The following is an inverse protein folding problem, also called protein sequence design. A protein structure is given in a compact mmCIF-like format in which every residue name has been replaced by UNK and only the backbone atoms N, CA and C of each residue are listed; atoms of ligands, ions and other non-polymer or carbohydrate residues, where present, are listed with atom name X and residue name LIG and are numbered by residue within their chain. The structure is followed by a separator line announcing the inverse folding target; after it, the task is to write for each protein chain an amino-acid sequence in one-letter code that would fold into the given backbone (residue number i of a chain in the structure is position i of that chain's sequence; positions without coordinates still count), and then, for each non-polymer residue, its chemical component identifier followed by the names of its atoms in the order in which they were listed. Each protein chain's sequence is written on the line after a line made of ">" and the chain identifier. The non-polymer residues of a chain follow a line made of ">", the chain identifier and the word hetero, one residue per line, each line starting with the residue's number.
data_IF_000563889280
#
_entry.id   IF_000563889280
#
_cell.length_a   1.000
_cell.length_b   1.000
_cell.length_c   1.000
_cell.angle_alpha   90.00
_cell.angle_beta   90.00
_cell.angle_gamma   90.00
#
_symmetry.space_group_name_H-M   'P 1'
#
loop_
_entity.id
_entity.type
_entity.pdbx_description
1 polymer ?
#
# COMPACT_ATOMS: atom_id res chain seq x y z
N UNK A 1 -3.94 -12.83 13.95
CA UNK A 1 -3.83 -11.72 13.46
C UNK A 1 -2.25 -11.27 13.68
N UNK A 2 -2.07 -10.64 12.13
CA UNK A 2 -0.38 -10.33 12.44
C UNK A 2 -0.36 -9.01 13.15
N UNK A 3 1.01 -8.88 14.27
CA UNK A 3 1.32 -8.45 14.95
C UNK A 3 1.41 -7.13 14.03
N UNK A 4 1.60 -6.00 14.68
CA UNK A 4 2.63 -4.61 13.91
C UNK A 4 3.40 -4.76 12.97
N UNK A 5 4.99 -5.61 14.21
CA UNK A 5 5.98 -5.44 13.22
C UNK A 5 6.04 -6.83 12.54
N UNK A 6 5.07 -7.58 12.78
CA UNK A 6 5.35 -8.42 11.58
C UNK A 6 4.66 -7.81 10.08
N UNK A 7 3.95 -6.88 10.06
CA UNK A 7 3.80 -6.18 9.30
C UNK A 7 4.83 -5.00 8.61
N UNK A 8 5.54 -4.63 9.39
CA UNK A 8 6.86 -3.85 9.06
C UNK A 8 8.15 -4.84 8.79
N UNK A 9 7.62 -6.00 8.69
CA UNK A 9 8.83 -6.32 7.78
C UNK A 9 8.48 -7.04 6.66
N UNK A 10 7.31 -6.34 5.96
CA UNK A 10 6.91 -6.74 4.32
C UNK A 10 7.67 -5.87 3.68
N UNK A 11 8.89 -6.19 3.17
CA UNK A 11 9.74 -5.44 2.32
C UNK A 11 9.12 -4.88 0.89
N UNK A 12 8.52 -6.24 0.26
CA UNK A 12 8.14 -6.64 -1.45
C UNK A 12 6.23 -6.51 -0.71
N UNK A 13 5.53 -5.30 -1.12
CA UNK A 13 4.01 -5.89 -1.32
C UNK A 13 3.58 -5.56 -2.61
N UNK A 14 2.42 -5.73 -3.28
CA UNK A 14 2.17 -6.31 -4.52
C UNK A 14 0.90 -4.61 -4.48
N UNK A 15 0.64 -4.22 -5.15
CA UNK A 15 -0.48 -3.34 -5.71
C UNK A 15 -1.21 -4.82 -6.65
N UNK A 16 -2.17 -5.51 -5.73
CA UNK A 16 -2.61 -6.52 -7.19
C UNK A 16 -3.77 -5.60 -7.97
N UNK A 17 -3.93 -6.41 -8.90
CA UNK A 17 -4.56 -5.87 -10.17
C UNK A 17 -5.95 -6.77 -9.72
N UNK A 18 -7.32 -5.96 -10.74
CA UNK A 18 -8.18 -6.90 -9.98
C UNK A 18 -8.50 -7.30 -12.00
N UNK A 19 -8.85 -8.39 -11.91
CA UNK A 19 -9.28 -9.14 -13.27
C UNK A 19 -10.91 -8.77 -13.48
N UNK A 20 -11.01 -8.63 -14.64
CA UNK A 20 -12.80 -8.30 -15.01
C UNK A 20 -13.39 -9.61 -15.91
N UNK A 21 -14.28 -10.32 -15.36
CA UNK A 21 -14.98 -10.68 -16.19
C UNK A 21 -15.39 -9.68 -17.74
N UNK A 22 -15.92 -10.44 -19.05
CA UNK A 22 -16.36 -9.51 -20.09
C UNK A 22 -17.71 -8.47 -19.42
N UNK A 23 -18.65 -9.08 -18.77
CA UNK A 23 -19.83 -8.42 -17.98
C UNK A 23 -19.54 -7.61 -16.64
N UNK A 24 -18.52 -7.03 -16.56
CA UNK A 24 -17.84 -6.27 -15.86
C UNK A 24 -17.82 -6.88 -14.05
N UNK A 25 -18.12 -7.79 -14.01
CA UNK A 25 -17.98 -8.59 -12.52
C UNK A 25 -16.65 -9.01 -12.24
N UNK A 26 -16.09 -8.71 -11.25
CA UNK A 26 -14.56 -9.36 -10.86
C UNK A 26 -14.38 -11.12 -11.36
N UNK A 27 -13.55 -11.02 -11.77
CA UNK A 27 -13.15 -12.47 -11.98
C UNK A 27 -12.24 -13.09 -10.40
N UNK A 28 -13.14 -13.73 -10.13
CA UNK A 28 -12.05 -14.06 -8.61
C UNK A 28 -11.35 -15.37 -8.75
N UNK A 29 -11.79 -16.43 -9.85
CA UNK A 29 -10.57 -17.17 -10.44
C UNK A 29 -9.53 -16.74 -10.70
N UNK A 30 -9.55 -15.88 -11.65
CA UNK A 30 -8.20 -15.31 -12.26
C UNK A 30 -7.54 -14.32 -11.43
N UNK A 31 -8.34 -13.40 -10.64
CA UNK A 31 -7.63 -13.28 -9.30
C UNK A 31 -7.24 -13.63 -8.29
N UNK A 32 -7.32 -15.05 -7.74
CA UNK A 32 -7.36 -16.15 -7.24
C UNK A 32 -5.72 -16.73 -7.85
N UNK A 33 -6.00 -16.88 -9.23
CA UNK A 33 -4.25 -17.13 -9.70
C UNK A 33 -3.46 -16.22 -9.66
N UNK A 34 -3.62 -14.47 -9.84
CA UNK A 34 -2.73 -13.77 -9.80
C UNK A 34 -2.23 -13.81 -8.00
N UNK A 35 -2.80 -13.96 -7.35
CA UNK A 35 -2.58 -14.31 -5.69
C UNK A 35 -1.57 -15.44 -5.45
N UNK A 36 -1.84 -16.31 -6.33
CA UNK A 36 -1.54 -17.82 -5.86
C UNK A 36 0.26 -17.37 -6.13
N UNK A 37 0.49 -16.58 -7.96
CA UNK A 37 1.53 -16.35 -8.19
C UNK A 37 2.54 -15.43 -7.55
N UNK A 38 2.09 -14.61 -6.67
CA UNK A 38 2.54 -13.66 -5.60
C UNK A 38 2.54 -14.25 -4.40
N UNK A 39 2.20 -15.42 -4.30
CA UNK A 39 2.67 -16.49 -2.87
C UNK A 39 3.61 -17.23 -3.57
N UNK A 40 3.53 -17.87 -4.57
CA UNK A 40 5.25 -18.59 -5.33
C UNK A 40 6.19 -18.21 -5.12
N UNK A 41 5.94 -16.67 -5.36
CA UNK A 41 7.63 -15.89 -5.46
C UNK A 41 7.69 -15.24 -4.35
N UNK A 42 7.10 -15.26 -3.40
CA UNK A 42 7.69 -14.92 -2.29
C UNK A 42 7.77 -13.80 -2.05
N UNK A 43 6.34 -13.50 -2.01
CA UNK A 43 5.79 -11.94 -2.17
C UNK A 43 4.92 -11.78 -0.36
N UNK A 44 5.67 -10.59 0.11
CA UNK A 44 5.09 -10.14 1.87
C UNK A 44 3.84 -10.39 1.64
N UNK A 45 3.48 -9.33 1.00
CA UNK A 45 1.69 -9.00 1.22
C UNK A 45 1.67 -8.32 -0.30
N UNK A 46 0.15 -8.07 -0.24
CA UNK A 46 -0.87 -7.56 -1.43
C UNK A 46 -1.78 -6.01 -0.96
N UNK A 47 -1.03 -5.20 -1.59
CA UNK A 47 -2.84 -4.35 -1.61
C UNK A 47 -3.88 -4.32 -2.14
N UNK A 48 -5.28 -5.07 -1.71
CA UNK A 48 -6.25 -4.73 -2.13
C UNK A 48 -7.22 -3.48 -2.66
N UNK A 49 -7.70 -3.44 -3.49
CA UNK A 49 -8.45 -2.25 -3.90
C UNK A 49 -7.60 -1.07 -4.41
N UNK A 50 -6.12 -1.32 -4.47
CA UNK A 50 -5.65 0.04 -4.92
C UNK A 50 -5.35 0.95 -6.13
N UNK A 51 -5.14 1.57 -6.25
CA UNK A 51 -4.91 2.03 -7.80
C UNK A 51 -4.60 1.42 -8.48
N UNK A 52 -3.67 0.21 -8.59
CA UNK A 52 -3.43 -0.64 -9.78
C UNK A 52 -4.16 -1.68 -9.86
N UNK A 53 -5.05 -1.81 -8.83
CA UNK A 53 -6.25 -2.82 -8.24
C UNK A 53 -8.04 -1.92 -8.66
N UNK A 54 -7.81 -1.05 -9.46
CA UNK A 54 -8.95 0.17 -9.60
C UNK A 54 -9.77 -0.06 -8.80
N UNK A 55 -9.50 -0.05 -7.28
CA UNK A 55 -10.66 -0.16 -6.37
C UNK A 55 -11.11 1.62 -6.67
N UNK A 56 -10.86 2.52 -7.39
CA UNK A 56 -11.19 3.74 -7.28
C UNK A 56 -12.44 3.94 -8.43
N UNK A 57 -12.64 2.30 -9.26
CA UNK A 57 -13.88 2.06 -10.47
C UNK A 57 -15.17 1.05 -9.82
N UNK A 58 -14.84 0.59 -8.42
CA UNK A 58 -15.34 -0.29 -7.43
C UNK A 58 -16.18 0.22 -7.18
N UNK A 59 -17.85 0.02 -6.53
CA UNK A 59 -18.32 0.14 -5.55
C UNK A 59 -18.14 -0.23 -4.58
N UNK A 60 -18.18 0.04 -3.42
CA UNK A 60 -17.75 -0.40 -1.78
C UNK A 60 -18.71 -1.70 -1.53
N UNK A 61 -19.47 -2.27 -2.14
CA UNK A 61 -19.54 -3.83 -2.06
C UNK A 61 -18.90 -4.38 -2.41
N UNK A 62 -18.42 -4.43 -3.76
CA UNK A 62 -17.00 -4.91 -4.80
C UNK A 62 -15.88 -4.96 -3.53
N UNK A 63 -15.63 -3.58 -3.70
CA UNK A 63 -14.36 -3.25 -2.88
C UNK A 63 -14.49 -4.11 -1.73
N UNK A 64 -14.89 -4.10 -0.53
CA UNK A 64 -15.30 -4.82 0.64
C UNK A 64 -15.13 -6.31 0.40
N UNK A 65 -16.16 -6.67 -0.79
CA UNK A 65 -15.58 -8.12 -0.92
C UNK A 65 -14.79 -8.68 -1.29
N UNK A 66 -13.86 -7.57 -2.16
CA UNK A 66 -12.18 -8.03 -2.53
C UNK A 66 -11.73 -8.81 -1.17
N UNK A 67 -11.40 -7.36 -0.28
CA UNK A 67 -10.94 -7.37 0.42
C UNK A 67 -10.90 -8.14 1.99
N UNK A 68 -12.63 -8.98 1.81
CA UNK A 68 -13.09 -9.84 2.38
C UNK A 68 -12.71 -11.31 2.23
N UNK A 69 -12.49 -11.63 0.77
CA UNK A 69 -12.40 -12.54 0.32
C UNK A 69 -10.73 -12.92 0.17
N UNK A 70 -10.03 -11.68 0.04
CA UNK A 70 -8.55 -11.98 0.19
C UNK A 70 -7.84 -12.01 1.59
N UNK A 71 -8.21 -11.57 2.31
CA UNK A 71 -8.10 -11.92 3.74
C UNK A 71 -8.16 -12.95 4.97
N UNK A 72 -9.56 -13.47 4.14
CA UNK A 72 -9.95 -14.82 4.10
C UNK A 72 -9.53 -15.70 4.05
N UNK A 73 -9.24 -15.67 2.80
CA UNK A 73 -8.59 -17.06 1.93
C UNK A 73 -6.94 -16.95 1.99
N UNK A 74 -5.94 -15.81 2.10
CA UNK A 74 -4.77 -15.79 2.21
C UNK A 74 -4.27 -15.20 3.20
N UNK A 75 -4.85 -14.70 4.46
CA UNK A 75 -4.38 -13.65 5.63
C UNK A 75 -3.23 -14.34 6.24
N UNK A 76 -3.64 -15.90 6.09
CA UNK A 76 -2.32 -16.50 6.86
C UNK A 76 -1.23 -16.80 6.39
N UNK A 77 -1.36 -16.60 4.97
CA UNK A 77 0.28 -16.21 4.14
C UNK A 77 0.89 -15.15 3.61
N UNK A 78 -0.20 -14.06 3.11
CA UNK A 78 0.59 -12.79 2.95
C UNK A 78 -0.85 -11.98 3.91
N UNK A 79 0.28 -10.64 4.17
CA UNK A 79 -0.21 -9.38 4.50
C UNK A 79 -1.22 -8.63 3.65
N UNK A 80 -2.05 -8.76 4.16
CA UNK A 80 -3.41 -8.06 3.50
C UNK A 80 -3.75 -6.59 4.04
N UNK A 81 -3.18 -5.96 2.95
CA UNK A 81 -3.61 -4.67 2.99
C UNK A 81 -4.68 -3.42 2.29
N UNK A 82 -6.20 -3.61 3.21
CA UNK A 82 -7.63 -3.19 2.20
C UNK A 82 -6.80 -1.19 2.17
N UNK A 83 -6.92 -0.84 0.44
CA UNK A 83 -7.04 0.10 0.16
C UNK A 83 -8.26 0.48 1.08
N UNK A 84 -8.67 0.88 2.22
CA UNK A 84 -10.32 1.53 2.47
C UNK A 84 -10.33 3.36 2.47
N UNK A 85 -8.87 3.68 2.07
CA UNK A 85 -9.08 5.36 1.52
C UNK A 85 -10.10 6.19 0.87
N UNK A 86 -10.88 6.75 1.48
CA UNK A 86 -11.44 7.91 0.45
C UNK A 86 -11.27 9.08 0.43
N UNK A 87 -11.51 10.29 -0.15
CA UNK A 87 -11.87 11.73 -0.05
C UNK A 87 -12.77 12.24 1.12
N UNK A 88 -14.12 10.94 1.44
CA UNK A 88 -15.06 11.00 2.28
C UNK A 88 -14.51 10.33 3.55
N UNK A 89 -14.06 11.44 4.64
CA UNK A 89 -13.76 10.78 5.96
C UNK A 89 -14.67 9.73 6.29
N UNK A 90 -15.76 10.16 6.58
CA UNK A 90 -17.03 8.85 6.94
C UNK A 90 -17.35 7.52 6.37
N UNK A 91 -16.68 7.51 5.07
CA UNK A 91 -16.58 6.40 4.08
C UNK A 91 -15.27 5.44 4.38
N UNK A 92 -14.22 6.57 4.72
CA UNK A 92 -12.91 5.73 5.06
C UNK A 92 -12.97 5.16 6.31
N UNK A 93 -13.33 5.80 7.24
CA UNK A 93 -14.27 5.02 9.10
C UNK A 93 -14.58 3.75 8.24
N UNK A 94 -15.84 3.80 7.89
CA UNK A 94 -16.95 2.84 7.50
C UNK A 94 -15.96 1.86 6.99
N UNK A 95 -15.31 1.95 5.59
CA UNK A 95 -14.79 1.11 4.58
C UNK A 95 -13.47 -0.35 5.82
N UNK A 96 -12.69 0.92 6.43
CA UNK A 96 -11.33 0.70 7.45
C UNK A 96 -11.77 -0.20 8.43
N UNK A 97 -13.08 0.17 8.97
CA UNK A 97 -14.09 -0.96 10.07
C UNK A 97 -14.30 -2.08 9.58
N UNK A 98 -15.13 -2.42 8.10
CA UNK A 98 -15.33 -3.14 7.60
C UNK A 98 -14.22 -4.32 7.25
N UNK A 99 -13.30 -3.34 6.99
CA UNK A 99 -11.72 -4.27 6.35
C UNK A 99 -11.52 -5.11 7.56
N UNK A 100 -11.08 -4.17 8.54
CA UNK A 100 -10.72 -4.99 9.85
C UNK A 100 -11.73 -5.90 10.51
N UNK A 101 -12.60 -6.03 10.62
CA UNK A 101 -13.96 -7.13 11.08
C UNK A 101 -13.61 -8.10 9.47
N UNK A 102 -13.42 -8.07 8.94
CA UNK A 102 -13.33 -8.98 7.54
C UNK A 102 -11.63 -9.56 7.86
N UNK A 103 -11.04 -9.13 8.69
CA UNK A 103 -9.30 -10.06 8.97
C UNK A 103 -8.88 -9.30 8.16
N UNK A 104 -8.72 -8.26 7.70
CA UNK A 104 -7.25 -7.62 6.77
C UNK A 104 -6.63 -6.58 7.76
N UNK A 105 -4.65 -6.69 7.55
CA UNK A 105 -4.06 -6.31 8.51
C UNK A 105 -3.76 -4.98 8.71
N UNK A 106 -3.69 -4.35 7.71
CA UNK A 106 -3.77 -3.21 7.62
C UNK A 106 -4.45 -2.53 6.92
N UNK A 107 -4.61 -0.61 6.80
CA UNK A 107 -5.32 -0.01 5.77
C UNK A 107 -4.15 0.63 5.08
N UNK A 108 -4.35 0.85 3.62
CA UNK A 108 -3.79 1.82 3.13
C UNK A 108 -4.82 3.36 2.93
N UNK A 109 -4.24 3.79 3.74
CA UNK A 109 -5.37 5.28 3.37
C UNK A 109 -4.69 6.68 2.44
N UNK A 110 -5.72 7.39 2.01
CA UNK A 110 -4.80 8.62 0.90
C UNK A 110 -5.55 9.46 1.88
N UNK A 111 -4.89 11.02 1.27
CA UNK A 111 -5.99 12.17 1.74
C UNK A 111 -6.92 12.22 0.82
N UNK A 112 -7.82 13.40 1.52
CA UNK A 112 -9.07 13.54 0.81
C UNK A 112 -8.61 14.40 -0.40
N UNK A 113 -8.50 13.88 -1.22
CA UNK A 113 -8.35 13.86 -2.84
C UNK A 113 -9.41 15.03 -3.66
N UNK A 114 -9.15 15.77 -4.72
CA UNK A 114 -9.80 16.54 -5.15
C UNK A 114 -10.08 18.13 -4.63
N UNK A 115 -10.56 18.01 -3.29
CA UNK A 115 -11.46 18.78 -2.59
C UNK A 115 -10.60 19.78 -1.80
N UNK A 116 -9.10 19.63 -2.05
CA UNK A 116 -7.80 20.49 -1.69
C UNK A 116 -8.23 20.86 0.28
N UNK A 117 -8.42 20.10 0.73
CA UNK A 117 -8.38 20.37 2.38
C UNK A 117 -7.30 20.48 2.98
N UNK A 118 -7.12 21.29 3.88
CA UNK A 118 -6.10 22.23 5.05
C UNK A 118 -5.48 21.20 5.78
N UNK A 119 -4.32 21.35 5.78
CA UNK A 119 -3.79 20.64 6.52
C UNK A 119 -4.50 20.12 8.01
N UNK A 120 -4.62 21.12 8.74
CA UNK A 120 -5.54 20.25 9.82
C UNK A 120 -6.43 19.55 9.59
N UNK A 121 -7.10 19.95 8.15
CA UNK A 121 -8.37 18.32 7.80
C UNK A 121 -7.77 17.50 7.22
N UNK A 122 -6.63 17.19 6.56
CA UNK A 122 -5.85 16.17 6.70
C UNK A 122 -5.53 15.43 7.60
N UNK A 123 -5.14 16.27 8.54
CA UNK A 123 -4.60 15.73 9.99
C UNK A 123 -5.43 15.04 10.46
N UNK A 124 -6.66 15.94 10.80
CA UNK A 124 -7.64 15.21 11.32
C UNK A 124 -8.35 14.05 10.45
N UNK A 125 -8.28 13.90 9.34
CA UNK A 125 -8.72 12.49 8.67
C UNK A 125 -8.03 11.48 8.90
N UNK A 126 -6.66 11.53 9.00
CA UNK A 126 -5.69 10.40 9.33
C UNK A 126 -5.68 9.66 10.56
N UNK A 127 -5.67 11.23 11.64
CA UNK A 127 -6.00 10.71 13.19
C UNK A 127 -7.18 9.72 13.19
N UNK A 128 -8.94 10.12 12.51
CA UNK A 128 -9.42 9.33 12.57
C UNK A 128 -9.39 7.77 11.87
N UNK A 129 -8.72 7.92 10.76
CA UNK A 129 -8.59 6.29 10.63
C UNK A 129 -7.51 5.99 11.01
N UNK A 130 -6.74 6.32 11.70
CA UNK A 130 -5.27 5.59 12.75
C UNK A 130 -6.37 4.88 13.43
N UNK A 131 -7.46 5.77 14.81
CA UNK A 131 -7.84 5.18 15.61
C UNK A 131 -8.85 4.25 15.19
N UNK A 132 -8.86 3.76 14.54
CA UNK A 132 -9.39 2.10 14.00
C UNK A 132 -8.48 1.18 13.90
N UNK A 133 -7.53 1.34 13.39
CA UNK A 133 -6.42 0.08 13.59
C UNK A 133 -5.15 0.13 12.49
N UNK A 134 -3.90 -0.57 12.60
CA UNK A 134 -3.08 -0.29 11.62
C UNK A 134 -2.93 0.30 10.51
N UNK A 135 -2.55 1.45 9.86
CA UNK A 135 -2.54 1.90 8.67
C UNK A 135 -1.02 2.41 7.93
N UNK A 136 -1.19 2.22 6.75
CA UNK A 136 -0.10 2.89 5.58
C UNK A 136 -0.98 4.31 5.23
N UNK A 137 0.01 5.37 5.39
CA UNK A 137 -0.36 6.55 4.79
C UNK A 137 0.36 6.86 3.03
N UNK A 138 -0.53 7.17 2.16
CA UNK A 138 -0.06 6.74 0.86
C UNK A 138 0.01 8.14 0.75
N UNK A 139 1.22 8.72 0.30
CA UNK A 139 1.51 9.83 -0.52
C UNK A 139 1.58 10.07 -2.16
N UNK A 140 1.03 10.56 -2.64
CA UNK A 140 0.66 10.32 -4.42
C UNK A 140 0.11 12.05 -4.69
N UNK A 141 0.88 12.85 -4.50
CA UNK A 141 1.06 14.24 -4.75
C UNK A 141 0.11 14.43 -6.34
N UNK A 142 1.06 13.72 -7.60
CA UNK A 142 0.39 13.68 -8.46
C UNK A 142 -0.83 12.96 -9.12
N UNK A 143 -1.52 12.22 -8.17
CA UNK A 143 -3.19 11.61 -8.34
C UNK A 143 -3.92 12.44 -7.12
N UNK A 144 -3.80 13.14 -6.09
CA UNK A 144 -4.55 13.61 -4.97
C UNK A 144 -4.49 14.72 -5.15
N UNK A 145 -3.83 15.36 -5.81
CA UNK A 145 -3.04 17.16 -6.40
C UNK A 145 -3.12 18.00 -5.03
N UNK A 146 -2.50 17.31 -4.03
CA UNK A 146 -1.85 17.46 -2.69
C UNK A 146 -0.96 16.61 -2.37
N UNK A 147 0.80 17.37 -1.94
CA UNK A 147 1.44 16.39 -1.89
C UNK A 147 1.32 16.36 0.11
N UNK A 148 1.69 15.37 0.78
CA UNK A 148 2.12 14.87 1.96
C UNK A 148 2.87 15.57 2.74
N UNK A 149 3.48 16.53 2.80
CA UNK A 149 4.89 17.52 3.10
C UNK A 149 4.90 16.59 5.02
N UNK A 150 5.93 17.04 5.33
CA UNK A 150 7.01 16.26 6.76
C UNK A 150 6.01 17.26 7.38
N UNK A 151 5.55 18.26 7.62
CA UNK A 151 4.70 19.16 8.27
C UNK A 151 3.74 18.20 8.75
N UNK A 152 2.61 17.74 7.77
CA UNK A 152 1.57 16.97 8.09
C UNK A 152 2.30 15.29 8.11
N UNK A 153 3.02 14.66 8.26
CA UNK A 153 3.65 13.25 8.14
C UNK A 153 4.20 13.50 9.31
N UNK A 154 5.18 14.44 10.02
CA UNK A 154 5.71 13.98 11.41
C UNK A 154 4.80 14.06 12.33
N UNK A 155 3.86 14.98 12.86
CA UNK A 155 3.01 14.85 13.55
C UNK A 155 1.83 13.62 14.07
N UNK A 156 2.01 12.68 12.98
CA UNK A 156 1.23 11.73 13.08
C UNK A 156 2.26 10.39 13.26
N UNK A 157 3.23 10.70 12.95
CA UNK A 157 3.77 9.68 13.30
C UNK A 157 4.07 9.14 14.70
N UNK A 158 3.53 10.19 15.62
CA UNK A 158 3.20 9.66 17.10
C UNK A 158 1.98 8.71 17.28
N UNK A 159 1.53 8.27 15.88
CA UNK A 159 0.34 7.71 16.31
C UNK A 159 0.44 6.23 16.23
N UNK A 160 0.17 5.29 17.38
CA UNK A 160 0.86 4.01 17.52
C UNK A 160 0.03 2.86 16.61
N UNK A 161 -0.46 3.06 15.70
CA UNK A 161 -1.20 2.83 14.68
C UNK A 161 -0.92 3.03 13.29
N UNK A 162 0.29 3.86 13.13
CA UNK A 162 0.88 4.50 11.99
C UNK A 162 1.80 3.68 11.47
N UNK A 163 1.68 2.79 10.70
CA UNK A 163 2.73 1.43 10.16
C UNK A 163 3.83 2.39 9.52
N UNK A 164 3.78 3.24 8.84
CA UNK A 164 4.75 4.21 7.87
C UNK A 164 4.05 4.62 6.72
N UNK A 165 4.98 4.94 5.63
CA UNK A 165 4.45 5.84 4.42
C UNK A 165 4.95 5.21 3.52
N UNK A 166 3.71 4.73 2.73
CA UNK A 166 3.77 4.52 0.78
C UNK A 166 3.70 5.92 0.56
N UNK A 167 5.39 6.30 -0.25
CA UNK A 167 5.61 7.43 -0.61
C UNK A 167 6.23 7.70 -2.08
N UNK A 168 5.90 8.61 -3.30
CA UNK A 168 5.81 8.66 -4.29
C UNK A 168 6.70 9.73 -4.50
N UNK A 169 7.21 10.54 -3.61
CA UNK A 169 7.74 12.06 -3.97
C UNK A 169 9.45 12.25 -4.10
N UNK A 170 10.26 10.57 -3.87
CA UNK A 170 11.25 10.47 -4.55
C UNK A 170 12.04 10.13 -2.72
N UNK A 171 13.39 9.70 -3.59
CA UNK A 171 14.44 8.65 -2.32
C UNK A 171 14.55 9.71 -1.27
N UNK A 172 14.94 10.94 -1.44
CA UNK A 172 15.20 12.07 -0.60
C UNK A 172 13.97 12.19 0.24
N UNK A 173 12.78 12.10 0.34
CA UNK A 173 11.80 12.21 1.35
C UNK A 173 11.71 11.19 1.99
N UNK A 174 12.16 9.76 1.31
CA UNK A 174 12.17 8.43 2.53
C UNK A 174 12.94 8.70 3.15
N UNK A 175 14.49 8.82 2.66
CA UNK A 175 15.73 9.29 3.66
C UNK A 175 15.62 10.53 5.20
N UNK A 176 14.57 11.71 4.48
CA UNK A 176 14.29 12.18 5.84
C UNK A 176 12.93 11.90 6.21
N UNK A 177 12.62 10.69 5.98
CA UNK A 177 11.09 9.92 7.19
C UNK A 177 11.90 8.95 7.79
N UNK A 178 12.85 8.18 7.13
CA UNK A 178 13.58 7.38 8.11
C UNK A 178 14.82 7.81 9.23
N UNK A 179 15.63 9.14 9.17
CA UNK A 179 16.09 9.90 9.84
C UNK A 179 15.79 9.92 11.09
N UNK A 180 14.03 10.49 11.00
CA UNK A 180 12.82 10.74 11.67
C UNK A 180 12.37 9.38 12.63
N UNK A 181 12.88 8.08 12.22
CA UNK A 181 12.21 6.87 12.82
C UNK A 181 10.92 6.43 12.26
N UNK A 182 10.65 7.35 10.76
CA UNK A 182 9.16 6.92 10.19
C UNK A 182 9.45 5.97 9.27
N UNK A 183 8.98 4.85 9.01
CA UNK A 183 9.17 3.64 7.92
C UNK A 183 8.18 4.36 6.87
N UNK A 184 9.35 3.83 5.69
CA UNK A 184 8.80 3.78 4.55
C UNK A 184 8.88 3.03 3.54
N UNK A 185 8.12 2.81 3.14
CA UNK A 185 7.83 2.09 1.38
C UNK A 185 7.94 2.96 -0.04
N UNK A 186 8.62 2.36 -0.86
CA UNK A 186 8.35 3.38 -2.11
C UNK A 186 7.04 3.13 -2.62
N UNK A 187 6.76 4.11 -3.31
CA UNK A 187 5.29 4.00 -4.05
C UNK A 187 5.44 3.80 -5.25
N UNK A 188 6.86 4.43 -6.25
CA UNK A 188 7.35 4.14 -7.38
C UNK A 188 8.14 2.50 -7.26
N UNK A 189 8.19 2.05 -8.87
CA UNK A 189 8.81 0.81 -9.04
C UNK A 189 10.29 1.55 -9.04
N UNK A 190 10.61 2.07 -10.04
CA UNK A 190 11.78 2.82 -10.31
C UNK A 190 12.73 3.54 -9.31
N UNK A 191 11.98 3.84 -8.12
CA UNK A 191 12.93 4.34 -7.28
C UNK A 191 13.18 3.32 -6.38
N UNK A 192 12.71 2.25 -6.24
CA UNK A 192 12.68 1.34 -4.87
C UNK A 192 13.86 0.25 -4.61
N UNK A 193 14.54 0.18 -5.72
CA UNK A 193 16.10 -0.31 -5.35
C UNK A 193 17.13 0.51 -4.45
N UNK A 194 17.26 2.06 -5.39
CA UNK A 194 17.78 2.86 -4.19
C UNK A 194 16.97 3.23 -2.85
N UNK A 195 15.87 3.38 -3.37
CA UNK A 195 15.30 3.46 -1.84
C UNK A 195 15.70 2.60 -0.81
N UNK A 196 15.74 1.06 -1.17
CA UNK A 196 15.77 0.09 0.06
C UNK A 196 17.49 0.03 0.41
N UNK A 197 18.48 -0.02 -0.47
CA UNK A 197 19.61 -0.18 0.15
C UNK A 197 20.46 0.96 -0.34
N UNK A 198 20.19 2.34 -0.65
CA UNK A 198 20.72 3.79 -0.30
C UNK A 198 20.32 4.74 0.94
N UNK A 199 19.07 4.76 0.64
CA UNK A 199 18.18 5.66 1.72
C UNK A 199 17.43 5.15 2.30
N UNK A 200 17.49 3.67 2.68
CA UNK A 200 16.91 3.04 4.40
C UNK A 200 15.61 2.65 4.00
N UNK A 201 14.88 2.62 2.84
CA UNK A 201 13.64 2.55 2.96
C UNK A 201 12.90 1.22 3.81
N UNK A 202 12.04 0.42 3.77
CA UNK A 202 11.61 -0.72 4.23
C UNK A 202 11.46 -1.81 3.15
N UNK A 203 10.92 -1.53 1.82
CA UNK A 203 10.66 -1.73 0.62
C UNK A 203 9.86 -1.25 -0.30
N UNK A 204 9.28 -1.73 -0.93
CA UNK A 204 7.90 -1.76 -2.05
C UNK A 204 6.96 -2.01 -2.35
N UNK A 205 5.91 -1.12 -2.27
CA UNK A 205 4.46 -1.14 -2.67
C UNK A 205 4.42 -1.05 -4.13
N UNK A 206 4.56 -2.27 -4.94
CA UNK A 206 5.25 -2.56 -6.10
C UNK A 206 4.02 -2.78 -7.31
N UNK A 207 3.58 -2.08 -8.20
CA UNK A 207 3.46 -2.35 -9.65
C UNK A 207 3.61 -3.31 -10.98
N UNK A 208 4.89 -3.66 -10.71
CA UNK A 208 5.61 -4.17 -11.46
C UNK A 208 5.26 -6.06 -10.89
N UNK A 209 5.55 -6.17 -9.43
CA UNK A 209 5.46 -7.24 -9.27
C UNK A 209 4.63 -8.00 -9.54
N UNK A 210 3.35 -7.35 -10.18
CA UNK A 210 2.30 -8.16 -10.64
C UNK A 210 2.91 -9.18 -12.13
N UNK A 211 3.94 -9.07 -12.37
CA UNK A 211 3.96 -9.33 -13.78
C UNK A 211 5.46 -9.87 -13.53
N UNK A 212 6.49 -9.51 -12.99
CA UNK A 212 7.47 -10.21 -12.28
C UNK A 212 8.00 -9.93 -10.65
N UNK A 213 7.39 -10.63 -10.40
CA UNK A 213 7.43 -10.97 -8.74
C UNK A 213 8.60 -11.67 -8.37
N UNK A 214 9.34 -12.51 -8.81
CA UNK A 214 10.32 -12.94 -8.20
C UNK A 214 11.49 -12.54 -8.35
N UNK A 215 11.38 -11.61 -9.23
CA UNK A 215 12.53 -10.48 -10.04
C UNK A 215 12.84 -9.41 -9.02
N UNK A 216 11.53 -8.95 -8.44
CA UNK A 216 11.27 -7.79 -7.64
C UNK A 216 11.95 -8.28 -5.89
N UNK A 217 11.39 -9.57 -5.94
CA UNK A 217 12.03 -10.10 -4.52
C UNK A 217 13.28 -10.34 -4.75
N UNK A 218 14.08 -10.88 -5.05
CA UNK A 218 15.21 -10.91 -5.39
C UNK A 218 15.94 -9.51 -5.70
N UNK A 219 15.27 -8.36 -6.26
CA UNK A 219 15.85 -6.44 -6.26
C UNK A 219 15.64 -6.19 -4.57
N UNK A 220 14.45 -6.94 -4.17
CA UNK A 220 14.56 -6.21 -2.58
C UNK A 220 15.10 -6.97 -1.51
N UNK A 221 15.65 -8.17 -1.97
CA UNK A 221 16.48 -9.09 -0.89
C UNK A 221 18.56 -8.65 -0.68
N UNK A 222 18.88 -8.30 -2.34
CA UNK A 222 19.95 -8.53 -2.63
C UNK A 222 20.50 -6.73 -3.46
N UNK A 223 21.38 -6.14 -2.80
CA UNK A 223 22.17 -5.03 -3.35
C UNK A 223 22.68 -6.04 -4.79
N UNK A 224 21.86 -5.53 -5.70
CA UNK A 224 21.99 -6.09 -7.29
C UNK A 224 22.04 -5.00 -8.16
N UNK A 225 22.76 -4.02 -8.70
CA UNK A 225 22.54 -3.33 -9.48
C UNK A 225 22.30 -3.20 -10.65
N UNK A 226 23.00 -4.88 -11.11
CA UNK A 226 22.55 -5.21 -12.57
C UNK A 226 21.35 -5.32 -12.79
N UNK A 227 21.02 -6.35 -11.97
CA UNK A 227 19.49 -6.33 -12.04
C UNK A 227 18.37 -5.57 -11.96
N UNK A 228 18.84 -4.24 -11.47
CA UNK A 228 18.39 -3.44 -11.50
C UNK A 228 18.30 -2.42 -12.34
N UNK A 229 19.32 -2.45 -12.82
CA UNK A 229 19.32 -1.98 -14.15
C UNK A 229 18.36 -2.21 -15.56
N UNK A 230 18.45 -3.76 -15.55
CA UNK A 230 17.59 -4.24 -16.36
C UNK A 230 16.24 -4.41 -16.54
N UNK A 231 15.59 -4.18 -15.42
CA UNK A 231 14.28 -4.17 -15.05
C UNK A 231 13.99 -2.22 -15.03
N UNK A 232 14.99 -1.60 -14.94
CA UNK A 232 14.51 -0.30 -14.84
C UNK A 232 13.32 0.09 -16.21
N UNK A 233 13.97 -0.41 -17.31
CA UNK A 233 13.07 -0.11 -18.67
C UNK A 233 11.36 -0.58 -18.60
N UNK A 234 11.45 -1.29 -17.31
CA UNK A 234 9.76 -2.32 -17.48
C UNK A 234 9.38 -1.40 -16.17
N UNK A 235 10.10 -0.36 -15.19
CA UNK A 235 9.50 -0.12 -14.28
C UNK A 235 8.57 1.53 -14.58
#
# INVERSE_FOLDING_TARGET
>A
MRTLEQIKQASLITAIKTPYLANGEIDLAKYDELVEIQIAAGVDGIVVGGTTGEGQLMNWEEHLMLIAHSANKYGDKLVIVGNTGSNNTREAIKATKYGFASGMHAALQINPYYGRTSIAGVNEHFKRVLDIGPAFIYNVAGRTGQDLTPDIIEPLAKHPNLIGVKECAGNERMAHYESKGIACWAGNDDQCFEGRHRYGSHGVISVISNLLPGMMRRLMDNDDPQLNERLQPLM
#
